data_IF_322493125049
#
_entry.id   IF_322493125049
#
_cell.length_a   1.000
_cell.length_b   1.000
_cell.length_c   1.000
_cell.angle_alpha   90.00
_cell.angle_beta   90.00
_cell.angle_gamma   90.00
#
_symmetry.space_group_name_H-M   'P 1'
#
loop_
_entity.id
_entity.type
_entity.pdbx_description
1 polymer ?
#
# COMPACT_ATOMS: atom_id res chain seq x y z
N UNK A 1 62.77 8.04 -7.81
CA UNK A 1 61.50 7.99 -6.99
C UNK A 1 60.46 9.72 -7.69
N UNK A 2 59.98 9.29 -8.08
CA UNK A 2 58.79 10.23 -8.62
C UNK A 2 57.33 10.01 -8.39
N UNK A 3 56.93 10.57 -7.18
CA UNK A 3 55.57 10.31 -7.20
C UNK A 3 54.58 11.18 -8.33
N UNK A 4 53.62 9.98 -8.60
CA UNK A 4 52.63 10.48 -9.44
C UNK A 4 51.27 11.03 -8.61
N UNK A 5 51.26 12.36 -8.15
CA UNK A 5 50.38 13.23 -7.61
C UNK A 5 48.89 12.60 -8.13
N UNK A 6 47.83 12.64 -7.63
CA UNK A 6 46.65 11.99 -8.23
C UNK A 6 46.46 13.09 -8.99
N UNK A 7 45.86 12.29 -10.33
CA UNK A 7 45.12 13.05 -11.32
C UNK A 7 43.45 13.16 -11.08
N UNK A 8 43.03 14.13 -10.82
CA UNK A 8 41.54 14.21 -10.53
C UNK A 8 40.63 14.04 -12.18
N UNK A 9 40.40 13.15 -12.26
CA UNK A 9 39.74 12.22 -13.71
C UNK A 9 38.13 12.65 -13.13
N UNK A 10 37.96 13.62 -12.94
CA UNK A 10 36.34 13.99 -12.76
C UNK A 10 35.93 13.98 -13.85
N UNK A 11 34.61 13.62 -14.01
CA UNK A 11 33.74 13.64 -15.22
C UNK A 11 33.15 15.07 -14.77
N UNK A 12 32.79 15.52 -16.62
CA UNK A 12 32.48 16.80 -16.17
C UNK A 12 31.55 17.54 -16.05
N UNK A 13 30.96 18.63 -14.98
CA UNK A 13 29.92 18.72 -14.27
C UNK A 13 28.69 18.57 -14.95
N UNK A 14 28.83 19.04 -16.52
CA UNK A 14 27.22 18.22 -17.36
C UNK A 14 27.68 17.20 -16.90
N UNK A 15 28.39 16.00 -17.55
CA UNK A 15 28.29 14.65 -17.55
C UNK A 15 27.40 13.96 -16.55
N UNK A 16 27.70 14.60 -14.99
CA UNK A 16 27.74 14.35 -13.99
C UNK A 16 25.96 14.59 -13.05
N UNK A 17 25.60 15.93 -13.89
CA UNK A 17 24.35 16.30 -13.71
C UNK A 17 23.40 15.80 -14.56
N UNK A 18 23.59 15.30 -15.62
CA UNK A 18 23.08 14.33 -16.32
C UNK A 18 22.95 13.21 -16.12
N UNK A 19 23.75 12.44 -15.89
CA UNK A 19 23.99 11.18 -14.95
C UNK A 19 23.15 11.16 -14.28
N UNK A 20 23.11 12.16 -13.22
CA UNK A 20 21.81 12.02 -11.81
C UNK A 20 20.66 12.10 -12.15
N UNK A 21 20.23 13.18 -13.53
CA UNK A 21 18.71 13.11 -14.30
C UNK A 21 18.50 12.29 -14.77
N UNK A 22 18.97 11.31 -15.84
CA UNK A 22 18.78 9.88 -15.83
C UNK A 22 18.78 9.27 -14.91
N UNK A 23 19.51 8.71 -13.61
CA UNK A 23 19.13 8.15 -12.53
C UNK A 23 17.78 8.47 -11.91
N UNK A 24 17.86 9.80 -11.98
CA UNK A 24 15.99 10.26 -11.49
C UNK A 24 15.01 9.80 -12.10
N UNK A 25 15.08 9.81 -13.09
CA UNK A 25 14.02 9.38 -14.34
C UNK A 25 13.63 7.99 -13.79
N UNK A 26 14.66 7.01 -14.38
CA UNK A 26 14.89 5.39 -14.17
C UNK A 26 13.94 5.18 -13.06
N UNK A 27 14.84 6.01 -11.37
CA UNK A 27 14.60 5.35 -10.43
C UNK A 27 13.48 5.82 -10.29
N UNK A 28 12.36 6.30 -10.21
CA UNK A 28 11.32 7.30 -10.35
C UNK A 28 10.29 6.43 -11.21
N UNK A 29 10.79 5.96 -12.78
CA UNK A 29 10.03 5.20 -13.42
C UNK A 29 9.94 3.82 -12.52
N UNK A 30 10.69 3.04 -12.32
CA UNK A 30 10.92 2.22 -11.58
C UNK A 30 10.28 2.04 -10.13
N UNK A 31 10.63 3.16 -9.11
CA UNK A 31 9.45 3.29 -8.58
C UNK A 31 8.17 3.23 -8.46
N UNK A 32 7.63 4.28 -9.48
CA UNK A 32 5.86 4.28 -10.03
C UNK A 32 5.53 2.99 -10.38
N UNK A 33 6.34 2.25 -11.20
CA UNK A 33 5.92 1.00 -11.85
C UNK A 33 6.28 0.04 -10.60
N UNK A 34 6.64 -0.06 -9.86
CA UNK A 34 6.58 -1.05 -8.89
C UNK A 34 5.88 -0.52 -7.71
N UNK A 35 5.44 0.50 -7.39
CA UNK A 35 4.77 0.68 -6.64
C UNK A 35 3.43 0.96 -6.89
N UNK A 36 3.03 1.63 -7.37
CA UNK A 36 1.56 1.86 -8.41
C UNK A 36 1.54 0.39 -9.19
N UNK A 37 2.45 -0.59 -9.32
CA UNK A 37 2.13 -1.63 -10.07
C UNK A 37 1.92 -2.61 -9.15
N UNK A 38 2.95 -2.12 -8.21
CA UNK A 38 1.87 -3.08 -6.83
C UNK A 38 0.30 -3.14 -6.43
N UNK A 39 -0.14 -1.50 -6.43
CA UNK A 39 -1.44 -0.94 -6.32
C UNK A 39 -2.64 -1.65 -7.38
N UNK A 40 -1.84 -1.67 -8.88
CA UNK A 40 -2.90 -2.82 -9.61
C UNK A 40 -2.71 -4.07 -9.37
N UNK A 41 -1.73 -4.75 -8.97
CA UNK A 41 -2.07 -6.05 -8.82
C UNK A 41 -2.62 -6.28 -7.68
N UNK A 42 -2.87 -5.65 -6.54
CA UNK A 42 -3.96 -5.33 -5.64
C UNK A 42 -4.95 -5.50 -5.79
N UNK A 43 -5.31 -4.52 -7.09
CA UNK A 43 -6.37 -4.09 -7.04
C UNK A 43 -6.92 -5.02 -8.28
N UNK A 44 -6.37 -5.97 -8.86
CA UNK A 44 -6.64 -7.21 -9.83
C UNK A 44 -7.14 -8.50 -8.85
N UNK A 45 -5.73 -8.23 -8.27
CA UNK A 45 -6.51 -9.94 -7.05
C UNK A 45 -7.37 -9.34 -6.44
N UNK A 46 -7.97 -7.82 -5.67
CA UNK A 46 -9.26 -7.65 -4.81
C UNK A 46 -10.19 -8.16 -6.18
N UNK A 47 -10.07 -7.42 -7.48
CA UNK A 47 -11.26 -7.60 -8.68
C UNK A 47 -11.39 -9.06 -9.03
N UNK A 48 -10.49 -9.47 -9.20
CA UNK A 48 -10.94 -11.40 -9.25
C UNK A 48 -10.70 -12.01 -8.42
N UNK A 49 -10.51 -11.48 -6.96
CA UNK A 49 -10.67 -11.96 -6.10
C UNK A 49 -12.16 -12.44 -5.38
N UNK A 50 -12.21 -13.98 -4.89
CA UNK A 50 -13.35 -14.88 -4.99
C UNK A 50 -14.57 -14.26 -4.71
N UNK A 51 -15.38 -15.07 -4.76
CA UNK A 51 -16.97 -14.52 -3.99
C UNK A 51 -16.51 -13.87 -2.63
N UNK A 52 -17.37 -12.96 -2.70
CA UNK A 52 -17.58 -12.21 -0.80
C UNK A 52 -17.49 -12.99 0.01
N UNK A 53 -16.83 -12.95 1.40
CA UNK A 53 -16.74 -14.59 2.25
C UNK A 53 -18.20 -13.73 3.08
N UNK A 54 -18.57 -15.57 3.35
CA UNK A 54 -20.16 -15.16 4.04
C UNK A 54 -19.97 -15.54 5.50
N UNK A 55 -20.61 -15.13 6.40
CA UNK A 55 -20.53 -15.67 7.56
C UNK A 55 -21.15 -17.12 7.55
N UNK A 56 -21.31 -17.65 9.14
CA UNK A 56 -21.59 -18.52 9.45
C UNK A 56 -23.58 -18.76 9.05
N UNK A 57 -24.05 -17.65 9.38
CA UNK A 57 -25.55 -17.56 9.14
C UNK A 57 -25.80 -17.44 7.75
N UNK A 58 -24.46 -17.34 7.30
CA UNK A 58 -25.28 -16.71 5.46
C UNK A 58 -25.23 -15.65 4.98
N UNK A 59 -25.11 -14.26 6.21
CA UNK A 59 -24.92 -12.88 5.76
C UNK A 59 -23.63 -12.94 4.77
N UNK A 60 -23.26 -11.71 4.04
CA UNK A 60 -22.33 -11.58 3.51
C UNK A 60 -21.87 -10.81 4.65
N UNK A 61 -20.09 -11.21 4.83
CA UNK A 61 -19.22 -10.37 6.15
C UNK A 61 -19.22 -8.80 5.80
N UNK A 62 -19.01 -8.40 4.34
CA UNK A 62 -18.68 -6.74 3.86
C UNK A 62 -19.88 -6.26 5.10
N UNK A 63 -21.13 -6.94 5.11
CA UNK A 63 -22.73 -6.06 5.16
C UNK A 63 -22.80 -6.48 6.76
N UNK A 64 -22.03 -7.52 7.35
CA UNK A 64 -22.18 -7.65 8.91
C UNK A 64 -21.03 -6.54 9.19
N UNK A 65 -20.07 -6.45 8.69
CA UNK A 65 -18.59 -5.68 8.93
C UNK A 65 -19.39 -4.08 9.12
N UNK A 66 -19.82 -3.74 7.75
CA UNK A 66 -20.54 -1.92 7.90
C UNK A 66 -21.33 -1.89 8.52
N UNK A 67 -22.93 -2.74 9.52
CA UNK A 67 -22.89 -2.94 10.17
C UNK A 67 -22.72 -2.34 11.76
N UNK A 68 -21.62 -3.35 11.90
CA UNK A 68 -21.03 -3.68 13.39
C UNK A 68 -20.67 -2.02 13.83
N UNK A 69 -20.21 -1.41 13.70
CA UNK A 69 -20.13 0.14 14.53
C UNK A 69 -21.23 0.45 14.80
N UNK A 70 -22.71 0.59 14.26
CA UNK A 70 -23.90 1.50 14.72
C UNK A 70 -24.44 0.42 16.10
N UNK A 71 -24.39 -1.24 15.55
CA UNK A 71 -24.66 -2.24 16.68
C UNK A 71 -24.14 -1.84 17.69
N UNK A 72 -22.94 -1.74 17.69
CA UNK A 72 -21.77 -1.78 19.04
C UNK A 72 -22.01 -0.67 19.93
N UNK A 73 -22.31 0.34 19.02
CA UNK A 73 -22.86 1.62 19.74
C UNK A 73 -23.92 1.84 20.65
N UNK A 74 -24.99 1.49 19.60
CA UNK A 74 -26.36 1.21 20.33
C UNK A 74 -25.71 0.19 21.76
N UNK A 75 -25.42 -0.74 21.56
CA UNK A 75 -25.26 -1.76 22.71
C UNK A 75 -24.57 -1.29 23.41
N UNK A 76 -23.35 -0.50 23.22
CA UNK A 76 -22.69 0.26 24.66
C UNK A 76 -23.13 1.19 25.20
N UNK A 77 -24.34 2.26 24.79
CA UNK A 77 -25.57 3.50 24.63
C UNK A 77 -26.32 2.58 26.06
N UNK A 78 -26.64 1.47 26.10
CA UNK A 78 -27.26 1.00 27.34
C UNK A 78 -26.87 0.22 28.59
N UNK A 79 -25.33 0.52 28.10
CA UNK A 79 -23.80 0.01 29.61
C UNK A 79 -23.48 -1.44 29.23
N UNK A 80 -23.81 -2.09 28.24
CA UNK A 80 -23.72 -3.57 28.10
C UNK A 80 -25.24 -4.31 28.20
N UNK A 81 -26.53 -3.63 28.71
CA UNK A 81 -27.58 -4.15 28.87
C UNK A 81 -28.41 -4.93 27.64
N UNK A 82 -28.76 -6.10 27.53
CA UNK A 82 -29.22 -6.29 26.75
C UNK A 82 -28.76 -7.23 25.48
N UNK A 83 -29.55 -7.81 24.33
CA UNK A 83 -28.84 -8.53 23.52
C UNK A 83 -27.54 -8.45 22.95
N UNK A 84 -26.67 -9.69 22.54
CA UNK A 84 -24.97 -9.09 22.17
C UNK A 84 -25.24 -9.36 21.06
N UNK A 85 -24.57 -7.59 20.11
CA UNK A 85 -24.46 -7.56 19.01
C UNK A 85 -23.73 -8.68 17.99
N UNK A 86 -24.40 -8.92 17.51
CA UNK A 86 -23.47 -10.58 16.16
C UNK A 86 -22.37 -9.81 15.49
N UNK A 87 -21.59 -10.22 16.30
CA UNK A 87 -19.92 -9.86 15.75
C UNK A 87 -19.71 -10.30 14.49
N UNK A 88 -18.72 -9.29 14.09
CA UNK A 88 -18.50 -9.21 12.85
C UNK A 88 -17.81 -10.15 12.23
#
# INVERSE_FOLDING_TARGET
>A
MTESTGGADGKPLRTRVWQLAVSIVLLTGVTVIVGYGGGLLLWLSARLGGPDPMTDDGDLLRDRLLDWPERNREFMRTDGHGELPLRP
#
